data_IF_147299568667
#
_entry.id   IF_147299568667
#
_cell.length_a   1.000
_cell.length_b   1.000
_cell.length_c   1.000
_cell.angle_alpha   90.00
_cell.angle_beta   90.00
_cell.angle_gamma   90.00
#
_symmetry.space_group_name_H-M   'P 1'
#
loop_
_entity.id
_entity.type
_entity.pdbx_description
1 polymer ?
#
# COMPACT_ATOMS: atom_id res chain seq x y z
N UNK A 1 53.78 3.09 11.70
CA UNK A 1 52.61 3.31 13.22
C UNK A 1 51.15 2.62 12.25
N UNK A 2 50.51 2.06 12.59
CA UNK A 2 49.54 1.59 11.57
C UNK A 2 48.09 2.24 12.55
N UNK A 3 47.48 3.17 12.38
CA UNK A 3 46.59 3.95 12.81
C UNK A 3 45.14 2.81 12.55
N UNK A 4 44.36 3.24 14.00
CA UNK A 4 43.54 1.73 14.60
C UNK A 4 41.94 2.53 13.61
N UNK A 5 41.45 2.01 12.33
CA UNK A 5 40.82 2.24 11.77
C UNK A 5 39.56 1.87 11.25
N UNK A 6 39.57 0.29 12.31
CA UNK A 6 38.49 -0.26 12.16
C UNK A 6 37.34 -0.53 13.17
N UNK A 7 36.83 0.55 13.88
CA UNK A 7 36.21 -0.08 15.37
C UNK A 7 34.66 0.99 14.47
N UNK A 8 34.18 1.62 13.58
CA UNK A 8 33.25 2.45 12.85
C UNK A 8 31.97 1.20 12.65
N UNK A 9 32.67 0.33 11.94
CA UNK A 9 32.17 -0.69 11.04
C UNK A 9 31.06 -1.54 12.00
N UNK A 10 31.80 -2.12 13.35
CA UNK A 10 31.13 -2.94 13.87
C UNK A 10 30.11 -2.09 14.62
N UNK A 11 30.30 -0.90 15.29
CA UNK A 11 29.36 -0.24 15.93
C UNK A 11 28.12 0.63 15.09
N UNK A 12 28.36 0.80 14.08
CA UNK A 12 27.17 1.07 13.30
C UNK A 12 26.39 -0.46 12.95
N UNK A 13 26.93 -1.28 12.70
CA UNK A 13 26.29 -2.56 12.57
C UNK A 13 25.18 -3.03 13.59
N UNK A 14 25.15 -2.34 15.12
CA UNK A 14 24.31 -2.51 16.30
C UNK A 14 23.43 -1.67 16.36
N UNK A 15 23.61 -0.67 15.65
CA UNK A 15 22.65 0.52 16.25
C UNK A 15 21.08 0.62 15.28
N UNK A 16 21.35 0.14 14.26
CA UNK A 16 20.38 -0.36 13.47
C UNK A 16 19.11 -1.25 13.63
N UNK A 17 19.82 -2.49 14.46
CA UNK A 17 19.34 -3.39 14.92
C UNK A 17 18.32 -3.01 16.23
N UNK A 18 19.08 -1.77 17.14
CA UNK A 18 18.21 -1.80 18.29
C UNK A 18 16.99 -0.87 18.14
N UNK A 19 17.07 -0.19 17.00
CA UNK A 19 15.54 0.73 16.71
C UNK A 19 14.27 -0.84 16.92
N UNK A 20 13.82 -0.41 18.12
CA UNK A 20 12.06 -1.31 18.37
C UNK A 20 11.35 0.07 17.66
N UNK A 21 10.98 -0.22 15.66
CA UNK A 21 10.52 0.15 15.29
C UNK A 21 8.67 -0.26 15.67
N UNK A 22 7.77 0.47 16.14
CA UNK A 22 6.61 -0.48 16.32
C UNK A 22 6.17 -1.28 15.26
N UNK A 23 5.49 -1.94 15.09
CA UNK A 23 4.86 -2.80 14.16
C UNK A 23 3.49 -2.27 13.48
N UNK A 24 3.88 -1.82 12.34
CA UNK A 24 2.93 -1.06 11.30
C UNK A 24 1.70 -1.93 11.39
N UNK A 25 1.03 -2.42 12.02
CA UNK A 25 -0.28 -2.93 12.45
C UNK A 25 -0.43 -3.18 14.41
N UNK A 26 -1.14 -1.32 14.56
CA UNK A 26 -1.34 -1.23 15.24
C UNK A 26 -2.77 -1.92 15.97
N UNK A 27 -3.67 -2.67 15.39
CA UNK A 27 -4.71 -2.50 15.28
C UNK A 27 -5.22 -4.32 15.54
N UNK A 28 -4.12 -4.87 15.68
CA UNK A 28 -3.94 -6.47 15.34
C UNK A 28 -4.01 -7.24 14.14
N UNK A 29 -3.17 -8.10 13.72
CA UNK A 29 -2.87 -8.92 12.47
C UNK A 29 -4.40 -9.26 11.92
N UNK A 30 -4.36 -8.05 10.71
CA UNK A 30 -5.35 -8.10 9.54
C UNK A 30 -5.44 -9.93 9.12
N UNK A 31 -6.25 -10.46 9.07
CA UNK A 31 -6.19 -12.24 8.13
C UNK A 31 -5.17 -11.95 6.95
N UNK A 32 -4.65 -13.34 6.88
CA UNK A 32 -3.84 -13.36 5.34
C UNK A 32 -4.86 -13.08 4.12
N UNK A 33 -6.20 -13.60 4.42
CA UNK A 33 -6.93 -13.27 3.05
C UNK A 33 -7.44 -11.35 2.79
N UNK A 34 -7.57 -11.07 4.17
CA UNK A 34 -7.77 -9.66 3.62
C UNK A 34 -6.40 -8.63 3.69
N UNK A 35 -5.27 -9.47 3.89
CA UNK A 35 -3.99 -8.33 3.51
C UNK A 35 -4.32 -8.70 1.39
N UNK A 36 -4.22 -10.27 1.26
CA UNK A 36 -4.26 -9.98 -0.21
C UNK A 36 -4.82 -9.29 -1.51
N UNK A 37 -6.55 -9.56 -0.22
CA UNK A 37 -7.79 -8.85 -1.03
C UNK A 37 -7.53 -7.27 -1.08
N UNK A 38 -6.59 -6.43 -0.10
CA UNK A 38 -6.46 -5.16 0.00
C UNK A 38 -4.96 -4.76 -1.11
N UNK A 39 -4.55 -6.00 -1.60
CA UNK A 39 -3.22 -5.89 -2.93
C UNK A 39 -4.33 -5.79 -4.13
N UNK A 40 -4.97 -6.84 -4.09
CA UNK A 40 -6.12 -6.88 -5.35
C UNK A 40 -6.79 -5.59 -6.03
N UNK A 41 -7.41 -4.85 -4.86
CA UNK A 41 -8.00 -3.47 -4.42
C UNK A 41 -7.01 -2.79 -4.67
N UNK A 42 -6.21 -2.63 -4.30
CA UNK A 42 -4.99 -1.50 -4.92
C UNK A 42 -4.54 -1.46 -6.26
N UNK A 43 -4.13 -2.79 -6.79
CA UNK A 43 -3.79 -3.56 -8.07
C UNK A 43 -5.45 -2.70 -8.92
N UNK A 44 -6.31 -3.04 -8.81
CA UNK A 44 -7.48 -3.11 -9.42
C UNK A 44 -7.29 -1.11 -9.53
N UNK A 45 -7.58 -0.51 -8.87
CA UNK A 45 -7.29 0.88 -8.69
C UNK A 45 -6.55 1.89 -9.39
N UNK A 46 -4.84 1.18 -9.32
CA UNK A 46 -4.02 1.80 -10.22
C UNK A 46 -4.06 1.03 -11.79
N UNK A 47 -4.93 -0.05 -12.22
CA UNK A 47 -5.24 -0.12 -13.10
C UNK A 47 -6.41 0.73 -14.07
N UNK A 48 -6.98 1.13 -13.01
CA UNK A 48 -8.60 2.03 -13.62
C UNK A 48 -7.58 3.49 -14.01
N UNK A 49 -7.31 3.83 -13.03
CA UNK A 49 -6.20 5.32 -12.76
C UNK A 49 -5.67 5.21 -14.53
N UNK A 50 -5.20 4.52 -14.51
CA UNK A 50 -3.67 4.44 -16.05
C UNK A 50 -4.46 4.31 -17.23
N UNK A 51 -6.20 2.85 -16.63
CA UNK A 51 -6.83 3.43 -18.18
C UNK A 51 -7.43 4.51 -18.75
N UNK A 52 -8.38 5.09 -17.31
CA UNK A 52 -8.25 6.55 -17.72
C UNK A 52 -7.57 7.95 -18.26
N UNK A 53 -6.28 7.45 -18.07
CA UNK A 53 -5.27 8.26 -18.74
C UNK A 53 -5.25 8.77 -20.23
N UNK A 54 -5.99 7.04 -20.87
CA UNK A 54 -5.70 7.16 -22.19
C UNK A 54 -7.32 7.77 -22.56
N UNK A 55 -7.93 8.58 -21.65
CA UNK A 55 -9.27 9.59 -22.39
C UNK A 55 -8.73 10.46 -22.86
N UNK A 56 -9.20 11.32 -23.95
CA UNK A 56 -8.55 12.08 -24.47
C UNK A 56 -9.28 13.26 -24.32
N UNK A 57 -10.89 13.46 -23.88
CA UNK A 57 -12.02 14.04 -23.17
C UNK A 57 -11.35 14.54 -22.09
N UNK A 58 -11.09 15.72 -21.58
CA UNK A 58 -10.98 15.92 -20.03
C UNK A 58 -12.16 15.41 -19.32
N UNK A 59 -13.35 15.71 -19.81
CA UNK A 59 -14.87 16.00 -18.77
C UNK A 59 -15.07 14.44 -18.55
N UNK A 60 -15.28 13.73 -19.99
CA UNK A 60 -15.21 12.40 -19.36
C UNK A 60 -14.09 11.48 -18.67
N UNK A 61 -13.07 11.87 -18.74
CA UNK A 61 -11.84 11.31 -17.65
C UNK A 61 -12.29 11.58 -16.28
N UNK A 62 -11.99 13.14 -16.07
CA UNK A 62 -12.67 13.70 -14.60
C UNK A 62 -14.06 12.47 -13.87
N UNK A 63 -15.13 12.61 -15.11
CA UNK A 63 -16.16 11.98 -14.82
C UNK A 63 -15.95 10.46 -14.08
N UNK A 64 -15.22 9.69 -15.24
CA UNK A 64 -15.21 8.41 -14.62
C UNK A 64 -14.19 8.02 -13.68
N UNK A 65 -13.39 8.83 -13.58
CA UNK A 65 -12.49 8.57 -12.38
C UNK A 65 -13.31 9.19 -11.15
N UNK A 66 -14.46 9.89 -10.70
CA UNK A 66 -14.71 10.34 -9.78
C UNK A 66 -15.88 9.41 -9.52
N UNK A 67 -16.47 8.68 -10.55
CA UNK A 67 -17.83 7.51 -10.40
C UNK A 67 -16.66 6.16 -9.92
N UNK A 68 -15.39 6.08 -10.86
CA UNK A 68 -15.16 4.74 -9.98
C UNK A 68 -14.22 5.00 -8.34
N UNK A 69 -13.58 6.45 -7.68
CA UNK A 69 -13.76 6.76 -6.49
C UNK A 69 -15.12 6.71 -5.46
N UNK A 70 -16.00 6.98 -6.13
CA UNK A 70 -17.42 6.67 -5.71
C UNK A 70 -17.34 5.58 -5.21
N UNK A 71 -17.39 4.39 -6.18
CA UNK A 71 -17.21 3.39 -6.28
C UNK A 71 -16.74 2.86 -4.67
N UNK A 72 -15.68 3.01 -4.96
CA UNK A 72 -14.66 2.50 -3.84
C UNK A 72 -14.47 2.86 -2.67
N UNK A 73 -14.85 4.03 -2.52
CA UNK A 73 -15.57 4.87 -1.30
C UNK A 73 -16.94 4.03 -0.90
N UNK A 74 -18.11 3.76 -0.94
CA UNK A 74 -19.02 3.05 -1.14
C UNK A 74 -18.88 1.48 -0.34
N UNK A 75 -17.94 1.06 -1.08
CA UNK A 75 -16.89 -0.18 -0.15
C UNK A 75 -16.11 -0.07 0.58
N UNK A 76 -15.71 0.75 0.90
CA UNK A 76 -14.49 1.15 2.12
C UNK A 76 -14.98 0.38 3.20
N UNK A 77 -15.80 0.05 3.49
CA UNK A 77 -16.20 -0.96 5.03
C UNK A 77 -16.85 -1.81 4.53
N UNK A 78 -16.69 -2.94 3.66
CA UNK A 78 -17.01 -3.92 3.62
C UNK A 78 -15.93 -5.08 3.79
N UNK A 79 -16.20 -5.87 4.73
CA UNK A 79 -15.03 -6.76 5.39
C UNK A 79 -15.47 -8.08 5.27
N UNK A 80 -16.48 -8.60 4.05
CA UNK A 80 -16.51 -9.73 3.54
C UNK A 80 -15.61 -10.12 2.54
N UNK A 81 -15.34 -11.44 2.71
CA UNK A 81 -14.08 -11.99 1.94
C UNK A 81 -14.69 -12.52 0.28
N UNK A 82 -15.94 -13.18 0.95
CA UNK A 82 -16.62 -13.84 -0.24
C UNK A 82 -17.35 -12.83 -1.14
N UNK A 83 -17.37 -11.47 -0.95
CA UNK A 83 -18.13 -10.53 -1.84
C UNK A 83 -17.33 -10.50 -2.95
N UNK A 84 -17.47 -11.09 -3.71
CA UNK A 84 -16.66 -11.23 -4.98
C UNK A 84 -17.70 -10.02 -5.86
N UNK A 85 -17.55 -8.70 -5.27
CA UNK A 85 -18.20 -7.82 -6.57
C UNK A 85 -17.32 -7.08 -6.88
N UNK A 86 -16.55 -8.27 -7.93
CA UNK A 86 -15.03 -7.40 -9.26
C UNK A 86 -15.42 -8.85 -10.13
#
# INVERSE_FOLDING_TARGET
MPCSMQSWHLLARLYSSQAKRPSRFTAGTVSLDHFLQRGRALALWRTIVRGCRNISDKGTREETLRFAREEFRRNKDVRDLVCLCL
#
